data_IF_683729162388
#
_entry.id   IF_683729162388
#
_cell.length_a   1.000
_cell.length_b   1.000
_cell.length_c   1.000
_cell.angle_alpha   90.00
_cell.angle_beta   90.00
_cell.angle_gamma   90.00
#
_symmetry.space_group_name_H-M   'P 1'
#
loop_
_entity.id
_entity.type
_entity.pdbx_description
1 polymer ?
#
# COMPACT_ATOMS: atom_id res chain seq x y z
N UNK A 1 14.91 -9.94 7.80
CA UNK A 1 13.91 -10.52 7.39
C UNK A 1 13.67 -10.09 5.78
N UNK A 2 13.98 -9.84 5.30
CA UNK A 2 14.10 -9.45 3.39
C UNK A 2 15.58 -9.65 2.78
N UNK A 3 16.34 -10.39 3.72
CA UNK A 3 17.69 -10.69 3.23
C UNK A 3 17.89 -12.23 3.73
N UNK A 4 17.61 -12.42 4.40
CA UNK A 4 17.90 -13.76 5.66
C UNK A 4 16.56 -14.99 5.35
N UNK A 5 15.15 -14.00 5.14
CA UNK A 5 13.97 -15.11 5.69
C UNK A 5 13.63 -15.86 4.56
N UNK A 6 12.51 -16.42 4.30
CA UNK A 6 12.28 -17.28 3.40
C UNK A 6 11.42 -16.16 2.60
N UNK A 7 10.80 -16.28 0.97
CA UNK A 7 9.78 -15.41 0.53
C UNK A 7 8.75 -14.82 1.21
N UNK A 8 8.46 -16.11 1.90
CA UNK A 8 7.10 -15.91 2.24
C UNK A 8 6.98 -14.97 3.77
N UNK A 9 7.99 -15.15 4.17
CA UNK A 9 8.08 -14.08 5.37
C UNK A 9 8.15 -12.42 5.08
N UNK A 10 8.53 -12.49 3.54
CA UNK A 10 8.81 -11.20 2.96
C UNK A 10 7.15 -10.61 3.10
N UNK A 11 6.39 -11.52 2.14
CA UNK A 11 5.00 -11.33 2.04
C UNK A 11 4.03 -10.93 3.41
N UNK A 12 4.51 -11.91 4.63
CA UNK A 12 3.65 -11.90 5.33
C UNK A 12 4.28 -10.20 6.19
N UNK A 13 6.05 -9.61 6.10
CA UNK A 13 6.11 -8.51 6.51
C UNK A 13 5.34 -6.98 5.67
N UNK A 14 4.79 -7.50 4.44
CA UNK A 14 4.70 -6.55 3.40
C UNK A 14 2.82 -6.33 3.90
N UNK A 15 2.68 -7.46 4.00
CA UNK A 15 0.61 -7.39 4.30
C UNK A 15 0.67 -6.79 6.07
N UNK A 16 1.71 -7.26 6.44
CA UNK A 16 1.64 -6.62 7.90
C UNK A 16 1.70 -4.92 7.56
N UNK A 17 2.51 -4.63 7.26
CA UNK A 17 2.52 -3.11 6.57
C UNK A 17 1.59 -2.70 6.06
N UNK A 18 1.41 -2.91 5.31
CA UNK A 18 -0.28 -2.55 4.47
C UNK A 18 -1.23 -2.43 5.60
N UNK A 19 -1.28 -3.65 6.39
CA UNK A 19 -2.71 -3.24 7.61
C UNK A 19 -2.00 -1.87 8.64
N UNK A 20 -1.13 -1.73 8.44
CA UNK A 20 -1.13 -0.87 10.02
C UNK A 20 -1.19 0.84 9.00
N UNK A 21 -0.61 0.57 7.97
CA UNK A 21 -0.73 1.72 6.79
C UNK A 21 -1.76 1.91 5.88
N UNK A 22 -3.18 1.00 5.97
CA UNK A 22 -4.28 1.30 5.90
C UNK A 22 -5.08 1.47 6.85
N UNK A 23 -4.82 1.26 8.43
CA UNK A 23 -5.13 1.72 9.78
C UNK A 23 -5.29 3.62 9.51
N UNK A 24 -3.77 3.39 9.64
CA UNK A 24 -3.17 5.17 9.41
C UNK A 24 -3.98 6.14 8.36
N UNK A 25 -3.93 5.36 7.39
CA UNK A 25 -4.40 6.13 6.35
C UNK A 25 -5.79 6.53 5.85
N UNK A 26 -7.03 5.77 6.76
CA UNK A 26 -8.12 5.69 6.80
C UNK A 26 -8.05 6.35 8.20
N UNK A 27 -7.33 6.64 9.49
CA UNK A 27 -7.29 7.50 10.14
C UNK A 27 -7.06 9.22 9.68
N UNK A 28 -6.37 9.28 8.55
CA UNK A 28 -5.75 10.67 8.15
C UNK A 28 -6.83 11.22 7.48
N UNK A 29 -7.05 10.10 6.62
CA UNK A 29 -7.97 10.61 5.36
C UNK A 29 -9.26 10.34 5.16
N UNK A 30 -10.15 9.59 6.05
CA UNK A 30 -11.36 8.94 5.73
C UNK A 30 -12.31 10.11 7.06
N UNK A 31 -13.32 10.30 6.43
CA UNK A 31 -14.26 11.08 7.41
C UNK A 31 -14.63 9.71 8.57
N UNK A 32 -14.93 10.34 9.74
CA UNK A 32 -15.29 9.31 10.64
C UNK A 32 -16.46 8.19 10.66
N UNK A 33 -17.08 7.87 9.47
CA UNK A 33 -18.25 7.15 9.40
C UNK A 33 -17.47 6.15 8.39
N UNK A 34 -16.53 6.26 7.30
CA UNK A 34 -15.83 5.76 6.72
C UNK A 34 -15.02 4.59 7.24
N UNK A 35 -14.06 5.17 8.84
CA UNK A 35 -13.19 4.84 9.34
C UNK A 35 -13.72 2.95 9.76
N UNK A 36 -14.83 3.32 9.93
CA UNK A 36 -15.31 1.72 10.00
C UNK A 36 -15.14 0.31 9.37
N UNK A 37 -15.01 1.05 8.04
CA UNK A 37 -14.94 0.05 7.09
C UNK A 37 -13.32 -0.55 6.97
N UNK A 38 -12.61 0.44 7.79
CA UNK A 38 -10.74 0.12 8.14
C UNK A 38 -10.74 -1.67 8.06
N UNK A 39 -11.30 -2.50 8.62
CA UNK A 39 -11.22 -3.83 8.41
C UNK A 39 -11.31 -4.98 7.16
N UNK A 40 -12.83 -4.05 6.05
CA UNK A 40 -12.79 -4.51 4.86
C UNK A 40 -11.39 -3.97 4.44
N UNK A 41 -11.22 -2.64 4.09
CA UNK A 41 -9.95 -2.55 3.38
C UNK A 41 -8.80 -2.83 3.91
N UNK A 42 -8.70 -3.19 4.96
CA UNK A 42 -7.62 -4.15 5.66
C UNK A 42 -7.48 -5.85 5.32
N UNK A 43 -8.54 -6.07 4.98
CA UNK A 43 -8.50 -7.41 4.79
C UNK A 43 -8.32 -7.62 3.19
N UNK A 44 -8.95 -6.47 2.44
CA UNK A 44 -8.82 -6.31 0.65
C UNK A 44 -6.97 -6.37 0.74
N UNK A 45 -6.38 -5.51 1.59
CA UNK A 45 -5.09 -5.28 1.47
C UNK A 45 -3.88 -6.34 1.18
N UNK A 46 -4.64 -7.28 2.60
CA UNK A 46 -3.62 -8.34 2.76
C UNK A 46 -3.93 -9.51 1.80
N UNK A 47 -5.33 -9.35 1.26
CA UNK A 47 -5.71 -10.70 0.03
C UNK A 47 -4.90 -10.34 -1.14
N UNK A 48 -4.50 -8.64 -1.74
CA UNK A 48 -4.32 -8.12 -2.53
C UNK A 48 -2.43 -8.50 -2.33
N UNK A 49 -2.23 -8.65 -1.61
CA UNK A 49 -0.25 -8.82 -1.59
C UNK A 49 -0.31 -10.39 -1.44
N UNK A 50 -1.11 -11.07 -1.15
CA UNK A 50 -1.19 -12.48 -1.38
C UNK A 50 -1.11 -12.99 -2.37
N UNK A 51 -2.36 -12.38 -3.28
CA UNK A 51 -2.41 -12.64 -4.57
C UNK A 51 -1.30 -11.98 -5.89
N UNK A 52 -0.36 -11.21 -5.10
CA UNK A 52 0.79 -10.85 -5.75
C UNK A 52 1.76 -11.97 -5.45
N UNK A 53 2.06 -12.29 -4.43
CA UNK A 53 2.91 -13.88 -4.03
C UNK A 53 2.50 -14.69 -4.34
N UNK A 54 1.33 -15.45 -5.14
CA UNK A 54 0.60 -16.17 -5.51
C UNK A 54 0.65 -16.26 -6.93
N UNK A 55 0.98 -15.24 -7.57
CA UNK A 55 1.07 -14.81 -8.94
C UNK A 55 2.60 -15.09 -9.75
N UNK A 56 3.69 -15.39 -8.71
CA UNK A 56 4.93 -15.60 -9.13
C UNK A 56 4.86 -16.98 -9.80
N UNK A 57 6.31 -17.00 -10.24
CA UNK A 57 6.46 -17.81 -11.07
C UNK A 57 6.62 -19.48 -10.20
N UNK A 58 6.68 -19.63 -8.77
CA UNK A 58 6.57 -20.54 -8.11
C UNK A 58 5.61 -21.31 -7.30
N UNK A 59 4.44 -21.01 -8.23
CA UNK A 59 3.08 -21.60 -8.26
C UNK A 59 2.26 -21.61 -9.68
N UNK A 60 2.88 -21.94 -11.04
CA UNK A 60 2.48 -21.88 -12.01
C UNK A 60 2.01 -23.36 -12.54
N UNK A 61 0.59 -23.20 -12.96
CA UNK A 61 -0.01 -24.75 -12.96
C UNK A 61 -0.98 -24.58 -11.95
N UNK A 62 -1.12 -24.47 -11.35
CA UNK A 62 -2.03 -24.79 -9.47
C UNK A 62 -3.88 -24.10 -10.40
N UNK A 63 -4.71 -24.27 -10.10
CA UNK A 63 -6.45 -23.53 -10.24
C UNK A 63 -6.71 -23.02 -9.38
N UNK A 64 -6.22 -23.20 -8.66
CA UNK A 64 -6.29 -22.04 -7.12
C UNK A 64 -6.10 -20.53 -7.64
N UNK A 65 -4.66 -20.52 -7.87
CA UNK A 65 -4.25 -19.73 -7.97
C UNK A 65 -4.78 -18.85 -9.78
N UNK A 66 -5.58 -19.12 -10.33
CA UNK A 66 -6.20 -18.56 -11.87
C UNK A 66 -7.27 -18.49 -10.98
N UNK A 67 -7.70 -18.14 -9.56
CA UNK A 67 -9.46 -17.64 -9.22
C UNK A 67 -8.89 -16.42 -8.56
N UNK A 68 -7.31 -16.19 -7.92
CA UNK A 68 -7.31 -15.24 -7.28
C UNK A 68 -7.74 -13.68 -7.26
N UNK A 69 -7.00 -13.17 -9.07
CA UNK A 69 -7.31 -12.36 -9.40
C UNK A 69 -9.53 -11.53 -9.37
N UNK A 70 -10.31 -12.64 -9.75
CA UNK A 70 -11.43 -13.24 -9.99
C UNK A 70 -12.13 -13.04 -8.54
N UNK A 71 -11.53 -13.32 -7.42
CA UNK A 71 -11.81 -12.70 -6.13
C UNK A 71 -11.55 -11.60 -5.72
N UNK A 72 -10.17 -11.35 -6.15
CA UNK A 72 -9.88 -9.44 -5.60
C UNK A 72 -11.20 -8.65 -6.53
N UNK A 73 -11.54 -9.11 -7.69
CA UNK A 73 -12.43 -8.30 -8.17
C UNK A 73 -13.74 -8.31 -7.59
N UNK A 74 -13.93 -10.10 -7.09
CA UNK A 74 -15.60 -10.14 -6.53
C UNK A 74 -15.62 -8.69 -5.39
N UNK A 75 -14.42 -9.32 -4.73
CA UNK A 75 -14.05 -8.14 -3.49
C UNK A 75 -14.16 -6.80 -3.55
N UNK A 76 -13.91 -6.20 -4.73
CA UNK A 76 -14.68 -4.69 -5.23
C UNK A 76 -15.98 -4.42 -5.48
N UNK A 77 -16.61 -5.57 -6.41
CA UNK A 77 -17.88 -5.38 -6.53
C UNK A 77 -18.35 -5.17 -5.21
N UNK A 78 -18.39 -6.02 -3.85
CA UNK A 78 -18.65 -6.12 -2.56
C UNK A 78 -18.97 -4.57 -2.37
N UNK A 79 -17.47 -4.04 -2.29
CA UNK A 79 -17.32 -2.77 -1.78
C UNK A 79 -18.61 -2.00 -2.60
N UNK A 80 -18.45 -1.86 -3.82
CA UNK A 80 -19.28 -0.96 -4.63
C UNK A 80 -20.95 -1.44 -4.52
N UNK A 81 -21.24 -2.65 -4.18
CA UNK A 81 -22.58 -3.34 -4.05
C UNK A 81 -23.31 -2.53 -2.70
N UNK A 82 -22.18 -2.90 -0.93
CA UNK A 82 -22.18 -2.42 -0.29
C UNK A 82 -22.87 -0.67 0.21
N UNK A 83 -21.88 -0.39 -0.90
CA UNK A 83 -21.98 1.59 -1.08
C UNK A 83 -23.36 1.86 -1.62
N UNK A 84 -23.86 1.16 -2.30
CA UNK A 84 -25.18 1.39 -2.97
C UNK A 84 -26.29 1.22 -2.05
N UNK A 85 -26.19 0.22 -1.69
CA UNK A 85 -27.12 -0.36 -0.74
C UNK A 85 -27.08 0.42 0.76
N UNK A 86 -26.33 1.22 0.79
CA UNK A 86 -25.84 1.74 2.39
C UNK A 86 -26.48 3.41 1.54
N UNK A 87 -27.14 3.90 0.48
CA UNK A 87 -27.60 4.88 -0.04
C UNK A 87 -28.18 5.79 0.37
N UNK A 88 -28.47 6.60 1.15
CA UNK A 88 -29.67 7.32 1.64
C UNK A 88 -30.27 6.80 3.39
N UNK A 89 -28.96 6.08 3.74
CA UNK A 89 -29.30 5.58 5.02
C UNK A 89 -28.03 6.48 5.97
N UNK A 90 -27.76 6.26 6.92
CA UNK A 90 -27.13 7.25 8.29
C UNK A 90 -25.66 6.46 7.96
N UNK A 91 -25.58 5.45 7.46
CA UNK A 91 -24.01 4.74 7.09
C UNK A 91 -24.10 5.48 5.77
N UNK A 92 -24.45 6.22 4.90
CA UNK A 92 -23.75 6.34 3.13
C UNK A 92 -22.45 6.65 3.24
N UNK A 93 -22.54 5.71 2.45
CA UNK A 93 -20.79 5.85 1.85
C UNK A 93 -20.61 6.69 0.91
N UNK A 94 -20.04 7.72 1.05
CA UNK A 94 -20.13 9.14 0.03
C UNK A 94 -18.87 8.21 -0.85
N UNK A 95 -18.65 9.31 -2.11
CA UNK A 95 -17.47 8.98 -3.29
C UNK A 95 -16.15 8.54 -2.65
N UNK A 96 -16.02 10.23 -1.79
CA UNK A 96 -14.34 9.67 -1.08
C UNK A 96 -14.18 8.79 -0.29
N UNK A 97 -15.46 8.36 0.67
CA UNK A 97 -14.80 7.54 1.35
C UNK A 97 -14.43 5.58 0.42
N UNK A 98 -15.28 5.29 -0.37
CA UNK A 98 -15.20 4.56 -1.51
C UNK A 98 -13.88 4.77 -2.14
N UNK A 99 -13.24 5.67 -2.45
CA UNK A 99 -11.96 5.71 -2.56
C UNK A 99 -10.69 5.85 -1.86
N UNK A 100 -11.56 6.27 -0.37
CA UNK A 100 -10.11 6.30 0.68
C UNK A 100 -10.15 4.43 0.56
N UNK A 101 -11.12 4.04 0.94
CA UNK A 101 -11.23 2.63 0.89
C UNK A 101 -10.45 1.56 -0.12
N UNK A 102 -10.63 2.15 -1.66
CA UNK A 102 -9.97 1.56 -2.60
C UNK A 102 -8.47 1.90 -2.46
N UNK A 103 -7.91 3.32 -1.97
CA UNK A 103 -6.62 3.38 -2.18
C UNK A 103 -5.89 2.79 -1.25
N UNK A 104 -6.36 2.34 0.23
CA UNK A 104 -6.21 1.85 1.12
C UNK A 104 -5.52 0.03 1.20
N UNK A 105 -6.92 -0.52 0.44
CA UNK A 105 -7.26 -1.92 0.12
C UNK A 105 -6.65 -2.34 -1.22
N UNK A 106 -6.20 -1.33 -2.03
CA UNK A 106 -5.37 -1.73 -3.45
C UNK A 106 -4.27 -1.07 -3.43
N UNK A 107 -4.29 0.17 -4.06
CA UNK A 107 -3.51 0.72 -4.82
C UNK A 107 -2.04 1.07 -3.90
N UNK A 108 -2.12 1.09 -1.96
CA UNK A 108 -1.12 1.20 -1.50
C UNK A 108 -0.90 -0.60 -1.52
N UNK A 109 -1.44 -0.97 -1.29
CA UNK A 109 -1.24 -2.72 -1.08
C UNK A 109 -0.35 -3.48 -2.40
N UNK A 110 -1.19 -2.75 -3.38
CA UNK A 110 -0.34 -3.57 -5.17
C UNK A 110 1.46 -2.74 -5.15
N UNK A 111 1.42 -1.29 -4.72
CA UNK A 111 2.44 -0.34 -4.82
C UNK A 111 3.69 -1.57 -4.30
N UNK A 112 3.15 -1.68 -2.70
CA UNK A 112 4.00 -2.62 -1.52
C UNK A 112 4.52 -3.80 -2.06
N UNK A 113 3.80 -4.42 -2.64
CA UNK A 113 4.01 -6.19 -3.12
C UNK A 113 4.70 -6.18 -4.33
N UNK A 114 4.90 -4.56 -4.94
CA UNK A 114 6.70 -4.79 -5.62
C UNK A 114 7.84 -5.37 -5.20
N UNK A 115 7.71 -4.98 -3.38
CA UNK A 115 8.88 -5.44 -2.96
C UNK A 115 8.94 -7.25 -2.88
N UNK A 116 7.56 -7.69 -2.83
CA UNK A 116 7.55 -9.48 -2.79
C UNK A 116 7.76 -9.91 -4.22
N UNK A 117 7.28 -9.28 -5.22
CA UNK A 117 7.99 -9.33 -6.42
C UNK A 117 9.05 -9.61 -7.00
N UNK A 118 10.10 -8.33 -6.10
CA UNK A 118 11.27 -8.29 -6.33
C UNK A 118 12.12 -9.41 -6.04
N UNK A 119 11.96 -9.75 -4.50
CA UNK A 119 12.17 -10.75 -3.53
C UNK A 119 12.21 -11.95 -4.87
N UNK A 120 11.18 -12.46 -5.13
CA UNK A 120 10.92 -13.89 -5.37
C UNK A 120 11.75 -14.19 -6.92
N UNK A 121 12.31 -12.66 -7.49
CA UNK A 121 13.28 -12.85 -8.26
C UNK A 121 14.95 -13.54 -8.52
N UNK A 122 15.23 -13.85 -9.49
CA UNK A 122 16.58 -14.48 -9.75
C UNK A 122 17.28 -13.19 -9.07
N UNK A 123 17.80 -13.63 -8.06
CA UNK A 123 18.89 -12.64 -7.14
C UNK A 123 18.30 -11.42 -6.36
N UNK A 124 17.08 -11.68 -6.04
CA UNK A 124 15.75 -11.03 -5.59
C UNK A 124 16.43 -10.46 -3.70
N UNK A 125 17.16 -11.31 -2.89
CA UNK A 125 17.74 -11.08 -2.00
C UNK A 125 18.79 -9.52 -2.12
N UNK A 126 19.41 -9.42 -3.69
CA UNK A 126 19.55 -8.09 -3.71
C UNK A 126 18.73 -6.85 -4.35
N UNK A 127 18.25 -7.39 -5.00
CA UNK A 127 17.07 -6.66 -6.10
C UNK A 127 16.01 -5.90 -4.86
N UNK A 128 16.14 -6.41 -3.98
CA UNK A 128 14.61 -5.67 -2.65
C UNK A 128 15.66 -4.64 -2.25
N UNK A 129 16.80 -4.64 -1.63
CA UNK A 129 17.20 -3.52 -0.88
C UNK A 129 17.24 -2.95 -2.14
N UNK A 130 17.40 -2.31 -3.33
CA UNK A 130 17.71 -1.64 -4.41
C UNK A 130 16.82 -0.43 -3.72
N UNK A 131 15.24 -0.54 -3.78
CA UNK A 131 14.10 0.75 -3.81
C UNK A 131 14.06 0.91 -1.91
N UNK A 132 15.16 0.22 -1.27
CA UNK A 132 15.06 0.66 0.30
C UNK A 132 16.12 1.59 0.22
N UNK A 133 17.40 1.48 0.06
CA UNK A 133 18.36 1.98 0.11
C UNK A 133 18.17 3.41 -0.48
N UNK A 134 17.44 3.25 -1.99
CA UNK A 134 17.59 4.21 -2.58
C UNK A 134 16.33 5.06 -2.09
N UNK A 135 15.17 4.70 -1.34
CA UNK A 135 14.54 5.49 -0.53
C UNK A 135 15.23 6.13 1.24
N UNK A 136 16.13 5.50 1.59
CA UNK A 136 17.17 6.07 2.49
C UNK A 136 18.07 7.26 2.63
N UNK A 137 18.61 7.17 0.94
CA UNK A 137 19.38 7.77 0.51
C UNK A 137 18.73 9.09 0.29
N UNK A 138 17.84 9.24 -1.01
CA UNK A 138 16.91 9.98 -1.29
C UNK A 138 16.17 10.78 0.01
N UNK A 139 16.15 10.24 0.74
CA UNK A 139 15.35 11.12 2.19
C UNK A 139 16.61 11.70 2.74
N UNK A 140 17.92 10.89 3.24
CA UNK A 140 18.88 11.72 3.88
C UNK A 140 19.47 12.62 3.12
N UNK A 141 19.80 12.57 1.63
CA UNK A 141 20.13 13.28 0.77
C UNK A 141 19.39 14.93 0.89
N UNK A 142 17.77 15.07 0.50
CA UNK A 142 16.74 15.61 0.65
C UNK A 142 17.06 16.51 2.18
N UNK A 143 17.42 15.72 3.41
CA UNK A 143 17.38 16.21 4.43
C UNK A 143 18.76 17.23 4.43
N UNK A 144 20.04 16.81 4.01
CA UNK A 144 20.85 17.19 3.95
C UNK A 144 21.08 18.40 3.08
N UNK A 145 20.71 18.03 1.94
CA UNK A 145 20.68 19.28 0.76
C UNK A 145 20.14 20.36 1.53
N UNK A 146 19.00 20.10 1.95
CA UNK A 146 18.19 21.46 2.49
C UNK A 146 18.45 21.73 3.31
N UNK A 147 19.25 21.22 4.78
CA UNK A 147 19.96 22.07 5.62
C UNK A 147 20.97 22.66 5.18
N UNK A 148 21.71 22.26 4.42
CA UNK A 148 23.65 22.98 3.81
C UNK A 148 23.26 23.84 2.46
N UNK A 149 22.04 23.85 2.01
CA UNK A 149 22.03 24.37 0.85
C UNK A 149 20.54 25.53 0.70
N UNK A 150 19.33 25.43 1.59
CA UNK A 150 18.13 25.44 1.66
C UNK A 150 17.85 26.79 1.91
N UNK A 151 17.49 27.79 0.45
CA UNK A 151 17.71 29.24 0.87
C UNK A 151 15.66 29.47 0.77
N UNK A 152 14.86 28.43 0.00
CA UNK A 152 13.77 29.03 -0.42
C UNK A 152 12.67 27.92 0.17
N UNK A 153 11.53 28.46 0.73
CA UNK A 153 10.60 26.91 1.28
C UNK A 153 9.93 26.58 0.26
N UNK A 154 9.70 25.39 0.01
CA UNK A 154 8.85 24.97 -1.21
C UNK A 154 7.44 24.32 -1.27
N UNK A 155 7.02 24.69 0.53
CA UNK A 155 5.34 24.60 0.87
C UNK A 155 5.18 25.46 1.83
N UNK A 156 5.54 26.36 2.20
CA UNK A 156 5.38 27.19 3.68
C UNK A 156 4.05 26.51 4.24
N UNK A 157 3.22 26.58 3.70
CA UNK A 157 1.33 26.07 4.77
C UNK A 157 1.43 24.48 4.72
N UNK A 158 2.39 23.49 4.08
CA UNK A 158 2.24 22.47 4.50
C UNK A 158 3.00 21.30 4.55
N UNK A 159 4.35 21.65 4.43
CA UNK A 159 5.46 21.58 5.20
C UNK A 159 7.00 22.86 5.31
N UNK A 160 6.80 23.31 6.44
CA UNK A 160 6.92 24.85 6.65
C UNK A 160 9.13 24.13 6.78
N UNK A 161 9.24 23.21 6.91
CA UNK A 161 10.55 22.59 7.24
C UNK A 161 11.36 22.66 5.79
N UNK A 162 10.60 21.69 4.51
CA UNK A 162 11.29 21.74 3.28
C UNK A 162 11.17 22.84 2.63
N UNK A 163 12.51 22.63 2.23
CA UNK A 163 13.15 23.61 0.82
C UNK A 163 12.91 22.89 -0.42
N UNK A 164 13.19 24.10 -1.46
CA UNK A 164 13.33 23.57 -3.11
C UNK A 164 14.74 23.01 -3.07
N UNK A 165 16.00 23.63 -2.81
CA UNK A 165 16.65 22.62 -2.70
C UNK A 165 17.16 21.78 -2.19
N UNK A 166 16.44 21.08 -1.24
CA UNK A 166 16.95 20.00 -0.59
C UNK A 166 15.82 18.89 -0.64
N UNK A 167 14.68 19.03 -1.93
CA UNK A 167 13.47 18.45 -2.89
C UNK A 167 14.08 17.90 -4.00
#
# INVERSE_FOLDING_TARGET
VLCFAPDWATAVLVALLCVIGCHEFMAAAAPLKARRWWPFAASLSVFTVFTVYFHGDAFDGTPIYALMPWLLAALIVVLFVAAVQAYGKDDELTFPDICAVAVSGLVIPLALSCLVRLRMMDYGTGLVLIPLVSAFVSDAMALFGGMLFGKTKLAPRVSPKKTREGA
#
